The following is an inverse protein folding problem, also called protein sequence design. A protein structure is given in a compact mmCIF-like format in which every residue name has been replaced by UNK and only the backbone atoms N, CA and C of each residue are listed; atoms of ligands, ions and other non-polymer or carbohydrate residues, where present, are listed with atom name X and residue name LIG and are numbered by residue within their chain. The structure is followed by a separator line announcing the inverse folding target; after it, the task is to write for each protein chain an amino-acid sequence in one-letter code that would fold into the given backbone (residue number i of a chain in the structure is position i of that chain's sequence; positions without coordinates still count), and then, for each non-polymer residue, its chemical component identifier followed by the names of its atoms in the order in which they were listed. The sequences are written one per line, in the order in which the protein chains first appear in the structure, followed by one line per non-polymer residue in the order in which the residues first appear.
data_IF_653542383980
#
_entry.id   IF_653542383980
#
_cell.length_a   1.000
_cell.length_b   1.000
_cell.length_c   1.000
_cell.angle_alpha   90.00
_cell.angle_beta   90.00
_cell.angle_gamma   90.00
#
_symmetry.space_group_name_H-M   'P 1'
#
loop_
_entity.id
_entity.type
_entity.pdbx_description
1 polymer ?
#
# COMPACT_ATOMS: atom_id res chain seq x y z
N UNK A 1 6.99 7.18 -35.06
CA UNK A 1 8.24 7.80 -33.46
C UNK A 1 7.66 9.06 -33.32
N UNK A 2 7.79 8.39 -31.66
CA UNK A 2 7.00 9.29 -30.60
C UNK A 2 8.31 9.65 -29.70
N UNK A 3 8.85 10.91 -29.75
CA UNK A 3 9.81 11.68 -28.93
C UNK A 3 9.68 12.06 -27.57
N UNK A 4 9.99 12.20 -26.95
CA UNK A 4 9.38 12.44 -25.63
C UNK A 4 10.41 13.46 -24.65
N UNK A 5 10.21 14.42 -24.95
CA UNK A 5 11.18 16.03 -24.08
C UNK A 5 10.71 16.09 -22.89
N UNK A 6 11.41 15.74 -21.60
CA UNK A 6 11.60 15.54 -20.31
C UNK A 6 12.30 16.89 -20.15
N UNK A 7 11.93 17.69 -19.55
CA UNK A 7 13.37 18.29 -18.53
C UNK A 7 14.11 17.60 -17.55
N UNK A 8 15.75 18.09 -17.83
CA UNK A 8 16.77 17.40 -16.51
C UNK A 8 16.40 17.90 -15.30
N UNK A 9 15.14 17.45 -14.99
CA UNK A 9 15.10 17.40 -13.45
C UNK A 9 14.94 15.94 -12.89
N UNK A 10 15.49 15.49 -12.09
CA UNK A 10 15.89 14.15 -11.31
C UNK A 10 14.59 14.34 -10.18
N UNK A 11 13.29 13.72 -10.99
CA UNK A 11 12.36 13.53 -10.52
C UNK A 11 11.40 12.43 -11.11
N UNK A 12 10.99 11.24 -10.93
CA UNK A 12 10.84 9.75 -11.13
C UNK A 12 9.05 9.55 -10.55
N UNK A 13 8.74 8.15 -10.30
CA UNK A 13 7.91 8.31 -9.86
C UNK A 13 7.21 7.80 -8.57
N UNK A 14 8.84 7.13 -7.78
CA UNK A 14 8.92 7.23 -6.62
C UNK A 14 9.57 8.44 -6.05
N UNK A 15 9.85 9.18 -6.63
CA UNK A 15 9.94 10.80 -5.66
C UNK A 15 8.83 11.04 -5.35
N UNK A 16 7.81 11.23 -6.79
CA UNK A 16 6.42 11.73 -6.19
C UNK A 16 5.69 11.05 -5.17
N UNK A 17 5.79 9.36 -5.03
CA UNK A 17 5.26 9.24 -3.94
C UNK A 17 5.72 9.62 -2.85
N UNK A 18 6.98 9.84 -2.61
CA UNK A 18 7.57 9.90 -1.82
C UNK A 18 7.00 11.37 -0.76
N UNK A 19 7.06 12.29 -2.09
CA UNK A 19 6.83 13.76 -1.78
C UNK A 19 5.22 13.72 -1.69
N UNK A 20 4.15 13.06 -2.07
CA UNK A 20 2.56 12.95 -1.76
C UNK A 20 2.81 12.22 -0.64
N UNK A 21 3.58 11.34 0.26
CA UNK A 21 3.65 10.63 1.53
C UNK A 21 3.82 12.30 2.61
N UNK A 22 4.99 13.35 1.98
CA UNK A 22 5.62 13.61 2.93
C UNK A 22 4.30 15.03 3.33
N UNK A 23 3.69 15.02 2.01
CA UNK A 23 2.91 16.14 1.98
C UNK A 23 1.46 16.31 2.51
N UNK A 24 0.93 15.04 2.83
CA UNK A 24 0.13 14.29 3.57
C UNK A 24 0.47 14.19 4.99
N UNK A 25 1.73 14.02 5.31
CA UNK A 25 2.19 13.86 6.64
C UNK A 25 1.76 12.17 7.19
N UNK A 26 1.70 11.33 6.21
CA UNK A 26 1.71 10.19 6.32
C UNK A 26 3.58 9.24 6.11
N UNK A 27 4.31 10.06 6.11
CA UNK A 27 5.70 9.82 5.85
C UNK A 27 6.21 8.70 7.05
N UNK A 28 5.71 9.25 8.07
CA UNK A 28 6.01 8.58 9.80
C UNK A 28 5.28 8.28 10.08
N UNK A 29 4.31 7.75 9.97
CA UNK A 29 3.14 7.26 10.66
C UNK A 29 3.27 5.69 10.43
N UNK A 30 3.41 4.95 11.63
CA UNK A 30 3.63 3.07 11.64
C UNK A 30 2.37 2.63 11.16
N UNK A 31 1.53 2.86 10.96
CA UNK A 31 -0.16 2.56 11.04
C UNK A 31 -0.02 2.82 9.34
N UNK A 32 0.57 3.47 8.32
CA UNK A 32 0.05 3.74 6.98
C UNK A 32 1.05 2.44 6.45
N UNK A 33 0.04 1.81 5.64
CA UNK A 33 0.29 0.58 4.76
C UNK A 33 0.24 1.15 3.42
N UNK A 34 1.46 1.62 2.21
CA UNK A 34 1.45 2.23 0.91
C UNK A 34 0.96 0.73 0.46
N UNK A 35 0.05 1.11 -0.69
CA UNK A 35 0.12 0.11 -2.05
C UNK A 35 0.09 0.87 -2.95
N UNK A 36 1.35 0.13 -4.19
CA UNK A 36 1.78 1.25 -5.35
C UNK A 36 0.96 0.24 -6.17
N UNK A 37 0.41 0.40 -7.28
CA UNK A 37 -0.24 -0.19 -9.07
C UNK A 37 0.34 0.41 -10.02
N UNK A 38 1.09 -0.47 -10.43
CA UNK A 38 1.41 0.16 -12.21
C UNK A 38 1.73 -0.85 -12.84
N UNK A 39 2.00 -0.54 -14.43
CA UNK A 39 1.53 -1.16 -15.24
C UNK A 39 2.65 -0.92 -16.32
N UNK A 40 3.95 -0.08 -16.41
CA UNK A 40 5.07 -0.02 -17.23
C UNK A 40 5.96 -0.04 -16.39
N UNK A 41 7.14 -0.23 -17.11
CA UNK A 41 8.69 -0.32 -16.12
C UNK A 41 9.07 1.26 -16.26
N UNK A 42 8.84 2.35 -15.77
CA UNK A 42 9.04 3.47 -15.03
C UNK A 42 8.19 3.66 -13.59
N UNK A 43 7.11 2.38 -13.31
CA UNK A 43 6.47 1.97 -12.29
C UNK A 43 7.83 1.15 -10.92
N UNK A 44 8.63 1.09 -11.86
CA UNK A 44 9.85 0.28 -11.24
C UNK A 44 10.50 0.87 -10.33
N UNK A 45 10.86 2.30 -10.14
CA UNK A 45 11.30 3.71 -9.48
C UNK A 45 10.43 3.42 -8.23
N UNK A 46 9.17 3.32 -8.13
CA UNK A 46 8.35 3.21 -7.08
C UNK A 46 8.59 1.93 -6.24
N UNK A 47 8.49 0.51 -7.00
CA UNK A 47 8.65 -0.48 -6.33
C UNK A 47 10.10 -1.00 -5.61
N UNK A 48 11.02 0.14 -5.99
CA UNK A 48 12.55 0.28 -5.11
C UNK A 48 12.30 1.05 -3.78
N UNK A 49 11.98 1.83 -3.86
CA UNK A 49 11.28 2.76 -2.63
C UNK A 49 10.94 2.08 -1.13
N UNK A 50 9.96 0.64 -1.87
CA UNK A 50 9.50 -0.32 -0.41
C UNK A 50 10.68 -1.14 -0.57
N UNK A 51 11.57 -1.25 -1.27
CA UNK A 51 13.11 -2.31 -1.14
C UNK A 51 13.93 -1.11 -0.28
N UNK A 52 14.16 -0.06 -0.47
CA UNK A 52 15.28 0.69 -0.08
C UNK A 52 15.00 1.44 1.49
N UNK A 53 13.76 1.73 1.86
CA UNK A 53 13.50 2.31 2.65
C UNK A 53 12.56 1.44 3.74
N UNK A 54 13.48 0.59 4.59
CA UNK A 54 13.51 -0.71 5.89
C UNK A 54 12.12 0.24 6.84
N UNK A 55 11.94 1.53 7.01
CA UNK A 55 10.77 1.96 7.50
C UNK A 55 9.85 2.29 7.34
N UNK A 56 9.22 1.86 6.10
CA UNK A 56 7.79 2.23 5.04
C UNK A 56 7.46 1.19 4.99
N UNK A 57 6.26 0.91 5.74
CA UNK A 57 5.51 -0.19 5.29
C UNK A 57 4.54 -0.43 4.29
N UNK A 58 5.07 -1.24 3.14
CA UNK A 58 4.23 -0.90 1.76
C UNK A 58 4.64 -1.88 0.81
N UNK A 59 4.19 -2.19 -0.01
CA UNK A 59 4.26 -2.78 -1.13
C UNK A 59 3.94 -2.51 -2.83
N UNK A 60 4.42 -2.81 -3.76
CA UNK A 60 4.26 -2.58 -5.06
C UNK A 60 3.58 -3.93 -5.52
N UNK A 61 2.55 -3.77 -6.85
CA UNK A 61 2.01 -4.76 -7.42
C UNK A 61 2.19 -3.98 -9.06
N UNK A 62 2.64 -4.59 -9.90
CA UNK A 62 2.69 -4.33 -11.19
C UNK A 62 1.59 -5.28 -12.01
N UNK A 63 1.32 -4.30 -13.04
CA UNK A 63 0.45 -5.05 -13.56
C UNK A 63 0.60 -5.45 -15.03
N UNK A 64 0.58 -6.60 -15.50
CA UNK A 64 1.17 -7.17 -16.63
C UNK A 64 0.66 -8.72 -17.07
N UNK A 65 0.34 -9.29 -18.17
CA UNK A 65 0.26 -10.41 -18.15
C UNK A 65 1.83 -11.40 -18.66
N UNK A 66 2.71 -10.79 -18.84
CA UNK A 66 3.92 -10.92 -19.45
C UNK A 66 5.06 -11.60 -17.93
N UNK A 67 5.55 -12.90 -18.36
CA UNK A 67 7.00 -12.52 -16.84
C UNK A 67 7.73 -11.82 -16.88
N UNK A 68 7.82 -10.64 -16.45
CA UNK A 68 8.55 -8.74 -16.39
C UNK A 68 9.38 -9.52 -15.23
N UNK A 69 10.84 -9.07 -15.68
CA UNK A 69 11.50 -8.88 -14.34
C UNK A 69 11.26 -7.28 -13.64
N UNK A 70 10.82 -7.70 -12.38
CA UNK A 70 10.20 -6.22 -11.46
C UNK A 70 10.41 -6.42 -10.20
N UNK A 71 11.05 -5.32 -9.46
CA UNK A 71 10.71 -5.32 -8.34
C UNK A 71 9.55 -4.93 -7.34
N UNK A 72 8.88 -4.99 -7.94
CA UNK A 72 7.66 -5.50 -7.25
C UNK A 72 6.93 -6.79 -6.71
N UNK A 73 6.26 -6.72 -5.26
CA UNK A 73 6.06 -8.04 -4.71
C UNK A 73 5.02 -9.11 -5.26
N UNK A 74 3.81 -8.32 -5.75
CA UNK A 74 2.96 -8.79 -6.72
C UNK A 74 2.58 -8.65 -7.84
N UNK A 75 1.94 -9.20 -8.51
CA UNK A 75 1.09 -8.66 -10.06
C UNK A 75 -0.63 -9.26 -9.89
N UNK A 76 -0.82 -8.08 -10.58
CA UNK A 76 -1.83 -8.70 -11.47
C UNK A 76 -1.51 -8.60 -12.55
N UNK A 77 -2.82 -9.10 -13.65
CA UNK A 77 -2.48 -9.73 -15.10
C UNK A 77 -3.29 -8.21 -15.98
N UNK A 78 -3.96 -7.73 -15.87
CA UNK A 78 -4.68 -6.67 -16.52
C UNK A 78 -5.98 -5.68 -15.32
N UNK A 79 -6.25 -4.70 -16.23
CA UNK A 79 -6.74 -3.82 -15.18
C UNK A 79 -8.10 -4.35 -14.47
N UNK A 80 -8.84 -5.46 -15.13
CA UNK A 80 -9.98 -6.17 -14.53
C UNK A 80 -9.43 -6.59 -13.11
N UNK A 81 -8.39 -7.31 -13.14
CA UNK A 81 -7.76 -7.57 -11.79
C UNK A 81 -7.19 -6.72 -10.97
N UNK A 82 -6.88 -5.36 -11.34
CA UNK A 82 -6.74 -4.21 -10.42
C UNK A 82 -8.41 -3.93 -10.01
N UNK A 83 -9.71 -3.73 -10.79
CA UNK A 83 -10.32 -3.91 -10.51
C UNK A 83 -11.55 -4.81 -9.29
N UNK A 84 -10.92 -5.54 -9.35
CA UNK A 84 -11.45 -7.11 -8.82
C UNK A 84 -10.79 -6.72 -7.16
N UNK A 85 -9.15 -6.50 -7.53
CA UNK A 85 -8.73 -6.36 -6.11
C UNK A 85 -9.14 -5.13 -5.80
N UNK A 86 -9.23 -3.64 -5.77
CA UNK A 86 -9.69 -2.79 -5.30
C UNK A 86 -11.00 -3.03 -4.68
N UNK A 87 -12.07 -3.66 -4.76
CA UNK A 87 -13.12 -4.23 -4.39
C UNK A 87 -13.26 -5.05 -3.31
N UNK A 88 -11.92 -5.98 -3.40
CA UNK A 88 -12.05 -7.05 -2.26
C UNK A 88 -11.29 -6.08 -1.25
N UNK A 89 -10.46 -5.20 -1.36
CA UNK A 89 -9.99 -3.98 -0.68
C UNK A 89 -11.09 -3.70 0.30
N UNK A 90 -11.93 -2.85 -0.32
CA UNK A 90 -13.19 -2.21 0.01
C UNK A 90 -13.89 -2.89 1.02
N UNK A 91 -14.60 -4.59 0.34
CA UNK A 91 -15.12 -5.18 0.85
C UNK A 91 -14.62 -5.84 2.28
N UNK A 92 -12.87 -5.95 2.51
CA UNK A 92 -12.41 -6.33 3.51
C UNK A 92 -12.40 -5.06 4.69
N UNK A 93 -12.39 -3.85 4.72
CA UNK A 93 -12.54 -3.04 5.36
C UNK A 93 -14.21 -2.88 5.42
N UNK A 94 -15.23 -3.03 5.14
CA UNK A 94 -16.19 -2.94 5.94
C UNK A 94 -16.64 -4.28 6.90
N UNK A 95 -15.56 -5.19 6.68
CA UNK A 95 -16.08 -6.53 7.59
C UNK A 95 -14.84 -5.54 8.87
N UNK A 96 -13.80 -5.32 8.34
CA UNK A 96 -12.64 -4.94 9.80
C UNK A 96 -13.67 -3.82 10.65
N UNK A 97 -14.16 -3.01 10.19
CA UNK A 97 -15.14 -2.06 10.94
C UNK A 97 -16.38 -3.02 11.80
N UNK A 98 -16.44 -4.27 11.39
CA UNK A 98 -17.73 -4.94 12.24
C UNK A 98 -16.78 -5.70 13.57
N UNK A 99 -15.69 -5.64 13.81
CA UNK A 99 -15.27 -6.25 14.94
C UNK A 99 -15.97 -5.85 16.42
N UNK A 100 -16.33 -6.88 17.05
CA UNK A 100 -16.97 -6.76 18.26
C UNK A 100 -16.33 -5.85 19.76
N UNK A 101 -16.41 -5.52 19.97
CA UNK A 101 -15.92 -3.99 21.55
C UNK A 101 -15.27 -4.96 22.50
N UNK A 102 -14.33 -5.08 22.57
CA UNK A 102 -13.42 -5.84 23.65
C UNK A 102 -14.41 -6.09 24.58
N UNK A 103 -14.18 -7.50 25.71
CA UNK A 103 -15.07 -7.72 27.00
C UNK A 103 -14.73 -6.92 27.90
N UNK A 104 -15.82 -6.31 28.15
CA UNK A 104 -15.87 -5.38 29.69
C UNK A 104 -15.13 -6.20 30.61
N UNK A 105 -13.90 -5.39 31.46
CA UNK A 105 -13.31 -6.31 33.11
C UNK A 105 -14.50 -6.49 33.42
N UNK A 106 -14.90 -7.93 33.70
CA UNK A 106 -15.60 -8.52 34.72
C UNK A 106 -15.49 -7.88 36.34
N UNK A 107 -16.49 -7.34 36.78
CA UNK A 107 -16.24 -7.12 38.13
C UNK A 107 -15.67 -8.41 39.03
N UNK A 108 -15.15 -7.95 39.97
CA UNK A 108 -14.69 -8.67 40.55
C UNK A 108 -15.59 -9.41 41.51
N UNK A 109 -15.29 -11.03 42.18
CA UNK A 109 -16.30 -11.34 42.81
C UNK A 109 -16.64 -10.81 44.05
N UNK A 110 -18.12 -11.12 44.14
CA UNK A 110 -18.27 -10.43 45.95
C UNK A 110 -16.97 -11.21 46.88
N UNK A 111 -17.07 -10.47 48.01
CA UNK A 111 -15.94 -10.94 49.02
C UNK A 111 -16.86 -11.76 49.85
N UNK A 112 -16.38 -12.76 50.21
CA UNK A 112 -17.11 -13.48 51.21
C UNK A 112 -17.25 -13.01 52.71
N UNK A 113 -18.84 -13.54 52.69
CA UNK A 113 -18.84 -12.84 54.22
C UNK A 113 -17.95 -13.58 55.45
N UNK A 114 -17.81 -13.10 56.70
CA UNK A 114 -16.77 -13.47 57.97
C UNK A 114 -16.62 -14.68 58.22
#
# INVERSE_FOLDING_TARGET
MVYEFKPKIDWNKGKALLWLLQALGLDKHDDVYTIYIGDDTTDEDAFQLFQAHCNRKGVGIVVTEESVSTDASFTLRDTNEVCEFLNRLIALSEHAGSAPSSPQPTDPPPARPE
#
